data_IF_667743504863
#
_entry.id   IF_667743504863
#
_cell.length_a   1.000
_cell.length_b   1.000
_cell.length_c   1.000
_cell.angle_alpha   90.00
_cell.angle_beta   90.00
_cell.angle_gamma   90.00
#
_symmetry.space_group_name_H-M   'P 1'
#
loop_
_entity.id
_entity.type
_entity.pdbx_description
1 polymer ?
#
# COMPACT_ATOMS: atom_id res chain seq x y z
N UNK A 1 -16.20 -21.19 -6.55
CA UNK A 1 -16.13 -20.13 -5.48
C UNK A 1 -15.91 -18.86 -6.00
N UNK A 2 -16.35 -17.25 -5.69
CA UNK A 2 -15.27 -16.41 -5.85
C UNK A 2 -14.09 -16.65 -4.80
N UNK A 3 -13.65 -15.98 -5.46
CA UNK A 3 -11.73 -15.61 -4.65
C UNK A 3 -12.19 -14.09 -3.93
N UNK A 4 -11.40 -13.96 -2.47
CA UNK A 4 -11.81 -12.43 -2.23
C UNK A 4 -10.54 -11.62 -2.75
N UNK A 5 -10.68 -10.41 -2.58
CA UNK A 5 -10.10 -9.13 -3.30
C UNK A 5 -8.45 -9.94 -2.29
N UNK A 6 -7.12 -9.47 -2.54
CA UNK A 6 -6.04 -9.96 -1.40
C UNK A 6 -5.65 -8.82 -1.41
N UNK A 7 -5.69 -7.37 -2.47
CA UNK A 7 -5.09 -6.09 -2.15
C UNK A 7 -5.35 -5.46 -3.71
N UNK A 8 -4.91 -3.79 -3.25
CA UNK A 8 -5.56 -2.86 -4.37
C UNK A 8 -3.92 -2.17 -4.44
N UNK A 9 -3.34 -2.83 -5.75
CA UNK A 9 -2.51 -1.57 -5.77
C UNK A 9 -3.02 0.02 -6.46
N UNK A 10 -2.17 0.48 -5.68
CA UNK A 10 -2.67 2.30 -6.04
C UNK A 10 -1.02 3.27 -6.71
N UNK A 11 -1.24 3.63 -7.74
CA UNK A 11 -0.17 4.29 -8.38
C UNK A 11 -0.08 5.62 -7.50
N UNK A 12 0.73 6.53 -7.16
CA UNK A 12 1.21 7.37 -6.33
C UNK A 12 2.15 8.07 -7.40
N UNK A 13 2.31 9.57 -7.32
CA UNK A 13 3.74 10.13 -7.89
C UNK A 13 4.46 10.46 -7.09
N UNK A 14 4.57 10.18 -5.65
CA UNK A 14 5.28 10.18 -4.74
C UNK A 14 5.12 9.04 -3.32
N UNK A 15 5.46 8.21 -2.62
CA UNK A 15 5.22 6.97 -1.84
C UNK A 15 5.50 7.70 -1.00
N UNK A 16 6.15 8.89 -0.42
CA UNK A 16 6.95 9.38 0.69
C UNK A 16 5.65 10.43 1.16
N UNK A 17 5.18 11.53 0.08
CA UNK A 17 4.32 12.37 0.29
C UNK A 17 3.17 11.81 0.52
N UNK A 18 2.80 10.14 -0.05
CA UNK A 18 1.68 10.03 0.07
C UNK A 18 1.02 8.81 1.56
N UNK A 19 2.12 8.23 1.87
CA UNK A 19 2.10 7.46 3.26
C UNK A 19 1.09 7.98 4.31
N UNK A 20 1.84 9.46 4.52
CA UNK A 20 0.88 10.57 5.82
C UNK A 20 -0.50 9.85 5.87
N UNK A 21 -1.37 10.29 3.85
CA UNK A 21 -2.44 10.19 3.81
C UNK A 21 -3.35 9.33 3.83
N UNK A 22 -2.26 8.00 3.61
CA UNK A 22 -3.07 6.38 3.78
C UNK A 22 -2.83 6.19 5.36
N UNK A 23 -1.90 6.36 6.05
CA UNK A 23 -1.46 6.30 7.63
C UNK A 23 -2.51 7.53 8.43
N UNK A 24 -1.99 8.85 8.61
CA UNK A 24 -2.56 9.23 9.76
C UNK A 24 -4.11 9.70 9.47
N UNK A 25 -4.21 10.21 7.85
CA UNK A 25 -5.40 10.79 7.71
C UNK A 25 -6.60 9.62 7.43
N UNK A 26 -6.04 8.49 7.02
CA UNK A 26 -7.49 7.08 7.28
C UNK A 26 -7.28 6.05 7.82
N UNK A 27 -6.00 6.47 8.54
CA UNK A 27 -5.80 5.46 10.09
C UNK A 27 -5.80 4.15 9.28
N UNK A 28 -4.77 3.86 8.34
CA UNK A 28 -4.28 2.65 8.07
C UNK A 28 -3.27 2.33 8.65
N UNK A 29 -2.95 1.15 9.05
CA UNK A 29 -1.27 0.42 9.28
C UNK A 29 -0.37 0.37 7.97
N UNK A 30 0.93 0.84 8.40
CA UNK A 30 1.80 0.99 7.61
C UNK A 30 2.82 -0.12 8.02
N UNK A 31 2.50 -0.85 7.43
CA UNK A 31 3.77 -2.29 7.69
C UNK A 31 5.20 -1.90 7.14
N UNK A 32 5.62 -1.23 6.40
CA UNK A 32 6.62 -0.73 5.79
C UNK A 32 6.37 -0.46 4.05
N UNK A 33 8.12 -0.42 3.30
CA UNK A 33 7.82 -0.07 2.14
C UNK A 33 9.20 -1.27 1.83
N UNK A 34 8.97 -1.76 0.16
CA UNK A 34 10.03 -2.63 -0.14
C UNK A 34 10.23 -1.69 -1.87
N UNK A 35 11.28 -2.12 -1.97
CA UNK A 35 11.89 -1.81 -3.75
C UNK A 35 12.29 -3.03 -4.15
N UNK A 36 11.46 -3.47 -5.42
CA UNK A 36 10.67 -4.51 -6.26
C UNK A 36 11.61 -3.79 -7.54
N UNK A 37 12.77 -4.19 -7.42
CA UNK A 37 14.03 -3.95 -8.15
C UNK A 37 13.17 -4.87 -10.02
N UNK A 38 12.99 -6.13 -9.83
CA UNK A 38 12.68 -6.63 -11.53
C UNK A 38 11.46 -5.82 -11.51
N UNK A 39 10.36 -5.09 -10.86
CA UNK A 39 9.05 -4.54 -11.52
C UNK A 39 10.07 -2.73 -11.12
N UNK A 40 10.74 -2.48 -11.33
CA UNK A 40 11.38 -1.13 -11.06
C UNK A 40 10.17 -0.44 -10.45
N UNK A 41 9.86 -0.39 -9.32
CA UNK A 41 8.92 0.17 -8.04
C UNK A 41 9.35 0.25 -6.58
N UNK A 42 8.79 0.88 -5.89
CA UNK A 42 9.06 0.82 -4.95
C UNK A 42 7.44 1.25 -4.57
N UNK A 43 7.24 0.20 -3.39
CA UNK A 43 5.56 -0.17 -2.67
C UNK A 43 5.98 0.10 -1.58
N UNK A 44 5.01 1.10 -0.55
CA UNK A 44 4.26 0.64 0.41
C UNK A 44 3.18 -0.42 1.08
N UNK A 45 3.24 -0.67 1.92
CA UNK A 45 2.21 -1.78 2.38
C UNK A 45 1.42 -1.31 3.15
N UNK A 46 -0.11 -0.92 3.24
CA UNK A 46 -0.73 -0.38 4.21
C UNK A 46 -1.71 -1.50 4.26
N UNK A 47 -2.29 -1.24 5.16
CA UNK A 47 -3.45 -2.97 6.09
C UNK A 47 -4.81 -2.09 6.33
N UNK A 48 -6.15 -2.84 5.68
CA UNK A 48 -6.83 -2.21 6.23
C UNK A 48 -7.85 -3.37 6.40
N UNK A 49 -8.66 -3.56 7.48
CA UNK A 49 -9.49 -4.38 7.39
C UNK A 49 -8.61 -5.71 7.48
N UNK A 50 -9.83 -6.56 7.45
CA UNK A 50 -9.71 -8.27 6.91
C UNK A 50 -10.62 -8.85 6.42
N UNK A 51 -10.10 -9.47 4.68
CA UNK A 51 -11.07 -9.61 3.98
C UNK A 51 -11.26 -11.40 3.87
#
# INVERSE_FOLDING_TARGET
MTKKISHIGIAVKNLEASIPFYRDVLGMEYEGSEVVAEQKVKVAFLVIGES
#
